data_IF_538732221973
#
_entry.id   IF_538732221973
#
_cell.length_a   1.000
_cell.length_b   1.000
_cell.length_c   1.000
_cell.angle_alpha   90.00
_cell.angle_beta   90.00
_cell.angle_gamma   90.00
#
_symmetry.space_group_name_H-M   'P 1'
#
loop_
_entity.id
_entity.type
_entity.pdbx_description
1 polymer ?
#
# COMPACT_ATOMS: atom_id res chain seq x y z
N UNK A 1 8.10 -10.84 8.23
CA UNK A 1 8.69 -10.12 6.60
C UNK A 1 7.37 -9.29 6.50
N UNK A 2 7.10 -8.25 5.74
CA UNK A 2 6.66 -7.47 5.19
C UNK A 2 6.29 -7.59 3.71
N UNK A 3 4.57 -7.41 2.96
CA UNK A 3 4.16 -7.43 2.04
C UNK A 3 3.98 -6.04 1.57
N UNK A 4 4.68 -5.32 0.85
CA UNK A 4 3.80 -3.99 0.94
C UNK A 4 3.00 -4.07 -0.75
N UNK A 5 1.91 -3.51 -0.76
CA UNK A 5 0.79 -3.31 -2.23
C UNK A 5 1.21 -2.09 -1.87
N UNK A 6 1.47 -1.64 -3.13
CA UNK A 6 1.83 -0.27 -3.65
C UNK A 6 0.49 -0.52 -4.99
N UNK A 7 0.01 1.04 -5.42
CA UNK A 7 -0.66 1.43 -6.41
C UNK A 7 -1.31 2.27 -6.04
N UNK A 8 -2.52 2.94 -7.05
CA UNK A 8 -3.41 3.62 -7.04
C UNK A 8 -4.83 3.24 -6.31
N UNK A 9 -5.93 4.32 -6.43
CA UNK A 9 -7.21 3.94 -6.39
C UNK A 9 -7.79 2.88 -7.49
N UNK A 10 -8.92 2.24 -7.14
CA UNK A 10 -9.09 1.14 -8.00
C UNK A 10 -8.03 -0.16 -8.36
N UNK A 11 -6.52 -0.22 -7.74
CA UNK A 11 -5.73 -0.77 -8.15
C UNK A 11 -5.78 -2.23 -7.69
N UNK A 12 -7.02 -2.38 -6.53
CA UNK A 12 -7.38 -3.86 -5.93
C UNK A 12 -6.27 -4.03 -4.72
N UNK A 13 -5.49 -3.20 -4.05
CA UNK A 13 -4.95 -3.08 -2.96
C UNK A 13 -5.67 -4.07 -1.55
N UNK A 14 -6.57 -3.36 -1.10
CA UNK A 14 -7.03 -3.42 -0.54
C UNK A 14 -8.06 -5.29 -0.12
N UNK A 15 -8.59 -5.79 -1.47
CA UNK A 15 -9.39 -6.40 -1.57
C UNK A 15 -7.94 -7.83 -1.87
N UNK A 16 -6.93 -7.25 -2.52
CA UNK A 16 -5.89 -8.31 -2.67
C UNK A 16 -5.20 -8.57 -1.41
N UNK A 17 -4.68 -7.19 -0.36
CA UNK A 17 -4.92 -8.05 1.30
C UNK A 17 -5.43 -8.13 1.91
N UNK A 18 -6.86 -8.87 1.43
CA UNK A 18 -7.72 -10.14 2.50
C UNK A 18 -7.70 -11.13 1.52
N UNK A 19 -7.47 -11.21 0.70
CA UNK A 19 -7.18 -12.71 0.53
C UNK A 19 -5.90 -12.99 0.65
N UNK A 20 -4.79 -12.34 0.88
CA UNK A 20 -3.29 -12.51 1.44
C UNK A 20 -3.43 -12.76 3.20
N UNK A 21 -4.19 -12.11 3.83
CA UNK A 21 -4.32 -12.57 5.41
C UNK A 21 -5.12 -13.48 5.07
N UNK A 22 -5.83 -13.72 4.41
CA UNK A 22 -7.00 -15.56 4.76
C UNK A 22 -5.92 -16.61 4.52
N UNK A 23 -5.05 -16.32 3.70
CA UNK A 23 -4.44 -17.68 2.95
C UNK A 23 -2.79 -17.58 3.69
N UNK A 24 -2.80 -16.72 4.27
CA UNK A 24 -1.05 -16.76 4.90
C UNK A 24 -1.17 -16.91 6.65
N UNK A 25 -0.40 -18.28 6.50
CA UNK A 25 -0.22 -18.30 8.01
C UNK A 25 -0.25 -17.04 9.18
N UNK A 26 -0.46 -17.02 10.25
CA UNK A 26 0.29 -15.71 10.70
C UNK A 26 0.33 -14.49 10.32
N UNK A 27 0.11 -14.24 8.86
CA UNK A 27 -0.49 -12.60 8.43
C UNK A 27 -1.33 -12.04 9.17
N UNK A 28 -1.05 -10.40 9.00
CA UNK A 28 -1.76 -9.55 9.64
C UNK A 28 -1.98 -8.21 8.70
N UNK A 29 -3.19 -7.42 8.64
CA UNK A 29 -3.00 -6.17 7.73
C UNK A 29 -2.72 -5.38 8.24
N UNK A 30 -1.50 -4.83 8.12
CA UNK A 30 -1.32 -3.30 8.85
C UNK A 30 -1.40 -1.77 8.08
N UNK A 31 -2.45 -1.28 8.46
CA UNK A 31 -2.94 0.24 7.63
C UNK A 31 -1.96 0.91 8.13
N UNK A 32 -1.10 1.85 7.72
CA UNK A 32 -0.03 2.46 7.55
C UNK A 32 -1.53 4.19 7.53
N UNK A 33 -2.00 4.04 6.90
CA UNK A 33 -3.05 5.12 7.32
C UNK A 33 -3.70 5.52 8.66
N UNK A 34 -3.65 4.65 9.64
CA UNK A 34 -3.94 5.17 11.36
C UNK A 34 -2.58 5.15 11.79
N UNK A 35 -1.61 5.53 11.42
CA UNK A 35 -0.30 6.10 11.89
C UNK A 35 -0.12 7.40 11.58
N UNK A 36 -0.85 7.53 9.99
CA UNK A 36 -1.46 9.28 10.06
C UNK A 36 -2.45 10.04 10.66
N UNK A 37 -3.29 8.95 10.89
CA UNK A 37 -4.62 9.79 11.92
C UNK A 37 -3.90 9.84 12.80
N UNK A 38 -3.27 9.26 13.63
CA UNK A 38 -2.95 9.56 14.81
C UNK A 38 -1.96 10.53 15.06
N UNK A 39 -0.96 10.74 13.86
CA UNK A 39 -0.26 12.40 14.01
C UNK A 39 -1.52 13.42 13.25
N UNK A 40 -2.83 13.00 12.86
CA UNK A 40 -3.14 14.41 12.77
C UNK A 40 -4.24 14.76 13.85
N UNK A 41 -4.33 13.75 14.45
CA UNK A 41 -4.71 14.44 15.81
C UNK A 41 -4.06 14.94 16.73
N UNK A 42 -2.61 14.70 16.79
CA UNK A 42 -1.93 15.05 17.91
C UNK A 42 -1.37 16.70 17.27
N UNK A 43 -1.05 16.42 16.30
CA UNK A 43 -0.76 17.94 15.08
C UNK A 43 -2.01 18.62 15.25
N UNK A 44 -2.76 18.58 15.30
CA UNK A 44 -3.90 19.12 14.77
C UNK A 44 -3.66 19.70 13.44
N UNK A 45 -3.89 19.00 12.41
CA UNK A 45 -3.39 19.53 11.14
C UNK A 45 -3.87 18.98 9.69
N UNK A 46 -5.71 18.07 10.42
CA UNK A 46 -5.96 16.81 9.08
C UNK A 46 -5.93 17.36 8.04
N UNK A 47 -5.84 18.62 7.48
CA UNK A 47 -5.98 18.54 5.90
C UNK A 47 -4.82 18.66 5.50
N UNK A 48 -3.57 18.48 6.24
CA UNK A 48 -2.27 17.93 5.15
C UNK A 48 -2.01 16.07 4.69
N UNK A 49 -1.61 16.39 3.93
CA UNK A 49 -1.12 14.40 3.86
C UNK A 49 -0.43 14.60 4.91
N UNK A 50 -0.65 13.36 5.75
CA UNK A 50 0.10 12.66 6.41
C UNK A 50 1.72 12.23 6.10
N UNK A 51 1.84 11.57 4.76
CA UNK A 51 2.68 11.41 3.94
C UNK A 51 4.23 12.34 4.34
N UNK A 52 3.52 13.76 4.13
CA UNK A 52 4.33 15.17 4.12
C UNK A 52 5.01 15.19 5.26
N UNK A 53 4.82 14.55 6.33
CA UNK A 53 5.40 14.18 7.68
C UNK A 53 6.87 13.70 8.07
N UNK A 54 7.77 13.96 7.79
CA UNK A 54 8.93 13.20 8.15
C UNK A 54 8.31 11.89 9.49
N UNK A 55 7.52 12.50 10.80
CA UNK A 55 7.38 11.31 11.50
C UNK A 55 6.69 10.38 11.11
N UNK A 56 5.24 10.24 10.48
CA UNK A 56 4.67 9.51 9.93
C UNK A 56 5.64 8.43 9.15
N UNK A 57 6.76 8.35 8.45
CA UNK A 57 7.66 7.76 7.83
C UNK A 57 8.35 7.04 8.67
N UNK A 58 8.55 7.62 9.75
CA UNK A 58 9.49 6.79 11.14
C UNK A 58 9.13 6.27 12.16
N UNK A 59 7.69 6.49 11.94
CA UNK A 59 6.97 5.77 13.00
C UNK A 59 5.92 4.53 12.19
N UNK A 60 5.66 4.23 10.85
CA UNK A 60 5.36 3.37 10.03
C UNK A 60 6.69 2.44 10.34
N UNK A 61 8.01 2.63 9.61
CA UNK A 61 9.00 1.85 10.38
C UNK A 61 9.06 1.31 11.49
N UNK A 62 9.05 2.28 12.62
CA UNK A 62 9.08 1.66 13.58
C UNK A 62 7.75 0.70 14.28
N UNK A 63 6.31 1.17 13.95
CA UNK A 63 5.05 0.28 14.42
C UNK A 63 5.24 -0.68 13.77
N UNK A 64 5.82 -1.27 12.15
CA UNK A 64 5.62 -2.57 11.90
C UNK A 64 6.71 -3.14 12.32
N UNK A 65 7.99 -2.92 12.66
CA UNK A 65 9.01 -3.43 13.34
C UNK A 65 8.91 -3.92 14.56
N UNK A 66 7.99 -3.22 15.49
CA UNK A 66 7.21 -3.62 16.97
C UNK A 66 6.53 -4.81 16.47
N UNK A 67 5.48 -4.66 15.66
CA UNK A 67 4.77 -5.51 15.76
C UNK A 67 5.06 -6.36 15.32
N UNK A 68 5.84 -7.04 14.19
CA UNK A 68 6.69 -7.69 13.99
C UNK A 68 7.34 -8.48 14.76
N UNK A 69 8.28 -8.11 15.81
CA UNK A 69 9.25 -8.66 16.50
C UNK A 69 8.38 -8.99 18.07
N UNK A 70 7.13 -8.48 18.07
CA UNK A 70 6.45 -9.17 19.04
C UNK A 70 5.43 -10.44 18.71
N UNK A 71 4.65 -10.52 17.54
CA UNK A 71 3.98 -11.54 16.74
C UNK A 71 4.23 -12.41 15.84
N UNK A 72 5.41 -11.82 15.33
CA UNK A 72 5.79 -12.69 14.14
C UNK A 72 5.33 -12.66 12.92
N UNK A 73 5.41 -13.45 11.81
CA UNK A 73 4.52 -13.75 10.62
C UNK A 73 4.73 -12.90 9.58
N UNK A 74 3.59 -12.78 9.02
CA UNK A 74 4.18 -11.53 7.83
C UNK A 74 3.47 -10.33 8.18
N UNK A 75 3.45 -9.12 8.35
CA UNK A 75 2.23 -8.13 7.53
C UNK A 75 2.45 -7.78 6.39
N UNK A 76 1.02 -7.56 5.93
CA UNK A 76 0.71 -7.02 4.45
C UNK A 76 0.09 -5.56 4.48
N UNK A 77 1.01 -4.76 4.12
CA UNK A 77 0.69 -3.63 4.25
C UNK A 77 -0.30 -2.74 2.83
N UNK A 78 -0.75 -2.38 2.78
CA UNK A 78 -2.20 -1.57 2.16
C UNK A 78 -1.56 0.04 2.38
N UNK A 79 -0.56 0.56 1.29
CA UNK A 79 -0.22 2.14 1.12
C UNK A 79 0.54 2.64 0.31
N UNK A 80 -0.36 3.56 -0.61
CA UNK A 80 -0.30 4.24 -1.62
C UNK A 80 0.82 5.11 -1.49
N UNK A 81 2.19 5.16 -1.58
CA UNK A 81 3.22 5.74 -2.05
C UNK A 81 3.77 6.37 -3.58
N UNK A 82 3.46 7.57 -3.68
CA UNK A 82 3.79 8.26 -4.99
C UNK A 82 4.74 8.83 -4.92
N UNK A 83 5.87 9.31 -3.66
CA UNK A 83 6.71 10.00 -3.57
C UNK A 83 7.93 8.96 -3.46
N UNK A 84 9.14 8.98 -4.41
CA UNK A 84 10.50 7.98 -4.54
C UNK A 84 11.05 8.24 -2.97
N UNK A 85 11.15 9.30 -2.84
CA UNK A 85 12.15 9.90 -1.43
C UNK A 85 11.33 8.98 -0.21
N UNK A 86 9.96 9.34 -0.15
CA UNK A 86 9.31 8.67 1.05
C UNK A 86 9.36 7.01 0.91
N UNK A 87 9.18 6.60 -0.18
CA UNK A 87 9.40 4.96 -0.28
C UNK A 87 10.73 4.57 0.13
N UNK A 88 11.82 5.75 -0.24
CA UNK A 88 13.21 5.27 0.00
C UNK A 88 13.35 5.01 1.60
N UNK A 89 12.95 6.47 2.63
CA UNK A 89 12.83 6.66 4.21
C UNK A 89 12.29 5.16 4.61
N UNK A 90 11.21 4.40 3.92
CA UNK A 90 10.20 3.42 4.55
C UNK A 90 11.11 2.35 4.49
N UNK A 91 11.53 2.16 3.41
CA UNK A 91 12.16 0.90 3.06
C UNK A 91 13.18 0.94 3.23
N UNK A 92 14.29 2.06 3.45
CA UNK A 92 16.05 2.18 3.91
C UNK A 92 15.74 1.89 5.21
N UNK A 93 14.50 2.45 6.27
CA UNK A 93 14.71 2.04 7.39
C UNK A 93 14.15 0.80 8.10
N UNK A 94 12.92 0.12 7.44
CA UNK A 94 13.18 -1.50 7.52
C UNK A 94 14.13 -2.18 7.18
N UNK A 95 14.98 -2.13 6.17
CA UNK A 95 16.05 -2.64 5.80
C UNK A 95 17.06 -2.48 6.83
N UNK A 96 17.43 -1.61 7.12
CA UNK A 96 18.18 -1.36 8.44
C UNK A 96 17.60 -1.48 9.86
N UNK A 97 16.56 -2.04 10.18
CA UNK A 97 15.40 -2.64 11.14
C UNK A 97 15.93 -4.60 10.64
N UNK A 98 16.30 -4.71 9.77
CA UNK A 98 16.65 -5.86 9.66
C UNK A 98 15.38 -7.07 8.97
N UNK A 99 14.30 -6.10 8.57
CA UNK A 99 12.60 -6.21 7.81
C UNK A 99 12.83 -6.79 6.77
N UNK A 100 12.88 -7.93 6.42
CA UNK A 100 12.64 -8.27 4.56
C UNK A 100 11.17 -7.56 4.16
N UNK A 101 11.20 -6.83 3.15
CA UNK A 101 10.03 -6.42 2.43
C UNK A 101 9.96 -7.07 1.28
N UNK A 102 9.27 -7.34 0.46
CA UNK A 102 8.72 -7.72 -0.71
C UNK A 102 7.98 -6.53 -1.43
N UNK A 103 7.80 -5.41 -2.04
CA UNK A 103 7.44 -4.03 -2.14
C UNK A 103 6.63 -4.76 -3.65
N UNK A 104 5.26 -4.62 -3.93
CA UNK A 104 4.71 -5.10 -5.37
C UNK A 104 3.55 -3.92 -5.43
N UNK A 105 4.12 -3.56 -7.16
CA UNK A 105 3.06 -2.05 -7.59
C UNK A 105 1.93 -2.96 -7.86
N UNK A 106 0.78 -2.93 -7.55
CA UNK A 106 -0.69 -3.58 -8.46
C UNK A 106 -0.80 -2.37 -9.45
N UNK A 107 -0.08 -2.34 -10.79
CA UNK A 107 -0.54 -1.66 -11.88
C UNK A 107 -1.50 -1.88 -12.37
N UNK A 108 -2.41 -1.08 -13.27
CA UNK A 108 -3.92 -1.21 -13.58
C UNK A 108 -3.93 -0.34 -14.79
N UNK A 109 -4.41 -0.17 -16.01
CA UNK A 109 -4.79 0.44 -17.04
C UNK A 109 -5.59 1.60 -16.85
N UNK A 110 -5.32 2.82 -17.10
CA UNK A 110 -6.08 3.61 -17.03
C UNK A 110 -7.29 4.10 -17.26
N UNK A 111 -8.29 3.09 -17.90
CA UNK A 111 -9.44 3.77 -18.38
C UNK A 111 -10.20 2.69 -17.33
N UNK A 112 -9.68 0.80 -16.91
CA UNK A 112 -10.09 0.23 -15.81
C UNK A 112 -9.87 1.12 -14.52
N UNK A 113 -9.14 1.43 -14.12
CA UNK A 113 -9.18 2.64 -12.81
C UNK A 113 -9.92 3.64 -12.91
N UNK A 114 -10.57 4.58 -14.12
CA UNK A 114 -11.74 5.25 -13.83
C UNK A 114 -12.40 4.67 -13.90
N UNK A 115 -12.70 3.58 -14.36
CA UNK A 115 -14.50 2.82 -14.30
C UNK A 115 -14.57 1.96 -12.54
N UNK A 116 -13.20 1.49 -12.22
CA UNK A 116 -13.42 1.26 -11.05
C UNK A 116 -13.64 1.92 -9.67
N UNK A 117 -12.88 3.14 -9.97
CA UNK A 117 -13.29 4.50 -9.21
C UNK A 117 -14.84 4.95 -9.34
N UNK A 118 -15.31 5.32 -10.36
CA UNK A 118 -16.56 5.55 -10.75
C UNK A 118 -17.54 4.50 -10.30
N UNK A 119 -17.33 3.15 -10.71
CA UNK A 119 -18.60 2.34 -10.42
C UNK A 119 -18.71 1.84 -8.66
N UNK A 120 -17.23 2.33 -7.60
CA UNK A 120 -17.08 1.66 -6.51
C UNK A 120 -18.43 2.57 -5.58
N UNK A 121 -19.46 1.63 -5.33
CA UNK A 121 -20.40 2.35 -4.48
C UNK A 121 -20.28 2.43 -2.99
N UNK A 122 -19.24 1.82 -2.67
CA UNK A 122 -18.88 2.38 -1.28
C UNK A 122 -19.37 3.99 -0.84
N UNK A 123 -19.94 4.38 0.27
CA UNK A 123 -20.34 5.64 0.80
C UNK A 123 -18.77 6.27 0.78
N UNK A 124 -17.65 5.89 1.38
CA UNK A 124 -16.32 6.28 1.68
C UNK A 124 -15.72 6.57 0.45
N UNK A 125 -15.94 5.81 -0.56
CA UNK A 125 -15.62 5.88 -1.75
C UNK A 125 -16.62 6.94 -2.81
N UNK A 126 -17.69 7.17 -2.66
CA UNK A 126 -18.59 8.15 -3.02
C UNK A 126 -18.06 9.63 -2.97
N UNK A 127 -17.62 9.48 -1.69
CA UNK A 127 -17.41 11.38 -1.28
C UNK A 127 -16.11 11.73 -1.69
N UNK A 128 -15.46 10.56 -1.91
CA UNK A 128 -13.99 11.01 -2.08
C UNK A 128 -13.48 10.18 -3.77
N UNK A 129 -14.46 10.46 -4.80
CA UNK A 129 -14.99 10.04 -6.26
C UNK A 129 -14.21 10.97 -6.76
N UNK A 130 -14.51 12.43 -6.72
CA UNK A 130 -13.43 13.26 -7.64
C UNK A 130 -11.91 13.31 -7.40
N UNK A 131 -12.05 13.73 -5.92
CA UNK A 131 -10.91 13.80 -5.49
C UNK A 131 -9.48 12.66 -5.95
N UNK A 132 -10.12 10.81 -6.05
CA UNK A 132 -9.48 9.78 -6.49
C UNK A 132 -8.70 10.21 -7.82
N UNK A 133 -9.97 10.57 -9.00
CA UNK A 133 -9.85 10.72 -10.31
C UNK A 133 -9.24 11.64 -10.60
N UNK A 134 -8.59 13.28 -9.62
CA UNK A 134 -7.63 14.18 -9.70
C UNK A 134 -6.54 13.99 -9.27
N UNK A 135 -6.17 12.88 -8.64
CA UNK A 135 -4.92 12.17 -8.63
C UNK A 135 -4.79 11.38 -9.35
N UNK A 136 -5.20 10.72 -10.30
CA UNK A 136 -4.53 9.48 -11.18
C UNK A 136 -3.27 10.12 -11.94
N UNK A 137 -3.50 11.30 -12.10
CA UNK A 137 -2.02 12.01 -12.77
C UNK A 137 -0.85 12.02 -11.89
N UNK A 138 -0.69 12.07 -10.64
CA UNK A 138 0.25 12.07 -9.63
C UNK A 138 1.05 10.38 -10.14
N UNK A 139 -0.12 9.41 -9.69
CA UNK A 139 0.13 8.13 -9.91
C UNK A 139 0.71 8.05 -11.17
N UNK A 140 0.84 8.33 -12.09
CA UNK A 140 1.38 8.54 -13.75
C UNK A 140 3.03 9.12 -13.71
N UNK A 141 2.71 10.19 -13.41
CA UNK A 141 3.70 10.16 -12.57
C UNK A 141 4.92 9.88 -11.77
N UNK A 142 4.51 8.98 -10.89
CA UNK A 142 5.41 8.05 -9.96
C UNK A 142 5.97 6.88 -10.94
N UNK A 143 5.16 6.25 -12.20
CA UNK A 143 5.24 5.22 -12.14
C UNK A 143 6.37 4.35 -12.57
N UNK A 144 7.16 5.76 -13.19
CA UNK A 144 8.32 5.21 -13.56
C UNK A 144 9.67 4.71 -12.57
N UNK A 145 9.49 5.17 -11.78
CA UNK A 145 10.03 4.64 -9.86
C UNK A 145 9.74 3.84 -9.61
N UNK A 146 7.96 3.58 -9.70
CA UNK A 146 7.61 2.57 -9.05
C UNK A 146 7.26 1.49 -9.80
N UNK A 147 7.79 1.41 -11.20
CA UNK A 147 8.25 0.17 -11.98
C UNK A 147 9.27 -0.09 -12.02
N UNK A 148 10.73 0.65 -11.40
CA UNK A 148 11.96 0.11 -11.21
C UNK A 148 12.21 -0.71 -9.73
N UNK A 149 11.29 -0.13 -8.66
CA UNK A 149 11.50 -0.60 -7.54
C UNK A 149 10.67 -1.64 -6.91
N UNK A 150 9.35 -1.82 -8.01
CA UNK A 150 8.35 -2.93 -6.99
C UNK A 150 8.89 -4.07 -8.32
N UNK A 151 8.19 -5.04 -7.51
CA UNK A 151 7.42 -6.26 -8.65
C UNK A 151 6.37 -5.87 -9.35
N UNK A 152 6.02 -5.42 -10.26
CA UNK A 152 5.23 -4.96 -11.13
C UNK A 152 3.78 -6.16 -10.98
N UNK A 153 2.91 -5.90 -11.06
CA UNK A 153 1.51 -7.21 -11.34
C UNK A 153 0.53 -6.28 -12.41
N UNK A 154 0.10 -6.74 -13.48
CA UNK A 154 -0.83 -6.35 -13.91
C UNK A 154 -2.08 -7.04 -13.23
N UNK A 155 -2.96 -6.06 -12.68
CA UNK A 155 -4.13 -6.19 -12.39
C UNK A 155 -5.58 -6.00 -13.31
N UNK A 156 -5.35 -4.91 -14.44
CA UNK A 156 -6.42 -5.28 -15.27
C UNK A 156 -7.65 -6.19 -15.74
N UNK A 157 -6.83 -7.19 -15.71
CA UNK A 157 -8.11 -8.16 -15.96
C UNK A 157 -8.19 -9.25 -14.59
N UNK A 158 -7.02 -9.21 -13.68
CA UNK A 158 -7.42 -10.10 -12.73
C UNK A 158 -7.93 -10.13 -11.71
N UNK A 159 -8.69 -11.35 -11.40
CA UNK A 159 -9.19 -11.25 -9.71
C UNK A 159 -8.43 -11.30 -8.83
N UNK A 160 -8.83 -10.77 -7.79
CA UNK A 160 -8.10 -10.37 -6.56
C UNK A 160 -7.40 -11.79 -5.88
N UNK A 161 -8.28 -12.93 -6.21
CA UNK A 161 -7.56 -14.20 -5.63
C UNK A 161 -6.33 -14.58 -6.20
N UNK A 162 -6.56 -13.85 -7.68
CA UNK A 162 -5.37 -15.14 -8.75
C UNK A 162 -4.05 -13.58 -8.58
N UNK A 163 -4.06 -12.61 -8.25
CA UNK A 163 -3.39 -11.65 -7.77
C UNK A 163 -2.60 -11.94 -6.40
N UNK A 164 -3.12 -12.28 -5.37
CA UNK A 164 -2.86 -12.56 -4.13
C UNK A 164 -1.78 -14.40 -4.15
N UNK A 165 -2.12 -14.73 -5.48
CA UNK A 165 -1.60 -16.27 -5.68
C UNK A 165 0.05 -15.59 -6.43
N UNK A 166 -0.06 -14.85 -7.25
CA UNK A 166 0.80 -14.13 -7.82
C UNK A 166 1.88 -13.94 -6.88
N UNK A 167 1.10 -12.82 -5.67
CA UNK A 167 2.21 -12.32 -4.73
C UNK A 167 2.77 -13.17 -3.47
N UNK A 168 2.16 -14.09 -3.03
CA UNK A 168 2.54 -14.99 -2.62
C UNK A 168 4.02 -15.85 -3.18
N UNK A 169 3.48 -16.71 -4.49
CA UNK A 169 4.53 -17.12 -5.37
C UNK A 169 5.87 -16.42 -5.56
N UNK A 170 5.90 -14.97 -5.66
CA UNK A 170 7.03 -14.22 -5.93
C UNK A 170 7.63 -13.90 -4.35
N UNK A 171 6.95 -13.93 -3.43
CA UNK A 171 7.58 -13.46 -1.85
C UNK A 171 7.44 -14.42 -1.68
N UNK A 172 7.81 -16.19 -2.34
CA UNK A 172 8.26 -17.39 -1.71
C UNK A 172 7.62 -17.60 -0.55
N UNK A 173 6.37 -17.66 -0.60
CA UNK A 173 5.40 -18.37 0.73
C UNK A 173 4.48 -19.38 -0.28
N UNK A 174 4.77 -20.45 0.61
CA UNK A 174 4.25 -21.74 0.13
C UNK A 174 3.35 -22.64 1.32
#
# INVERSE_FOLDING_TARGET
MIIWLNGTFGAGKTTTAKELTSRIPDSRLFDAEKVGEMLWHVLGVPERDFQDFPPWRGLVVESARQVLDYVGGTLVVTQTVLVEQYWQEIHGGLTEAGVPVHHFLLDTDQDTLVERIETDTKPESISARQWRLDHLGEYQRALPWLRREAQVIDTTDAVPSRVAEIVMKRAQIG
#
